data_IF_443985714227
#
_entry.id   IF_443985714227
#
_cell.length_a   1.000
_cell.length_b   1.000
_cell.length_c   1.000
_cell.angle_alpha   90.00
_cell.angle_beta   90.00
_cell.angle_gamma   90.00
#
_symmetry.space_group_name_H-M   'P 1'
#
loop_
_entity.id
_entity.type
_entity.pdbx_description
1 polymer ?
#
# COMPACT_ATOMS: atom_id res chain seq x y z
N UNK A 1 2.37 6.74 -18.34
CA UNK A 1 2.87 5.56 -18.22
C UNK A 1 2.02 4.51 -16.89
N UNK A 2 1.99 3.39 -17.03
CA UNK A 2 1.73 2.35 -16.09
C UNK A 2 2.51 1.28 -15.65
N UNK A 3 2.72 1.31 -14.39
CA UNK A 3 3.74 0.22 -13.71
C UNK A 3 3.12 -0.59 -12.65
N UNK A 4 3.25 -1.80 -12.43
CA UNK A 4 3.21 -2.95 -11.67
C UNK A 4 4.44 -3.27 -10.73
N UNK A 5 4.13 -3.70 -9.69
CA UNK A 5 5.32 -3.94 -8.67
C UNK A 5 4.58 -4.99 -7.45
N UNK A 6 5.25 -6.21 -8.15
CA UNK A 6 4.01 -7.47 -7.61
C UNK A 6 5.36 -8.67 -7.45
N UNK A 7 4.09 -9.61 -6.56
CA UNK A 7 5.27 -10.99 -6.05
C UNK A 7 6.73 -10.83 -5.65
N UNK A 8 6.92 -9.36 -5.25
CA UNK A 8 8.35 -9.05 -4.62
C UNK A 8 8.50 -9.08 -3.14
N UNK A 9 9.62 -9.76 -2.55
CA UNK A 9 9.81 -9.28 -1.30
C UNK A 9 11.01 -7.79 -0.74
N UNK A 10 10.37 -7.61 -0.15
CA UNK A 10 11.18 -6.38 0.17
C UNK A 10 11.68 -6.25 1.84
N UNK A 11 12.97 -6.90 1.85
CA UNK A 11 13.61 -6.91 3.05
C UNK A 11 14.47 -5.65 3.64
N UNK A 12 13.73 -4.86 4.16
CA UNK A 12 14.68 -4.25 5.63
C UNK A 12 15.41 -4.02 6.15
N UNK A 13 15.85 -5.30 6.39
CA UNK A 13 16.80 -5.30 7.95
C UNK A 13 18.10 -4.90 6.95
N UNK A 14 18.28 -3.88 8.62
CA UNK A 14 20.14 -3.25 7.56
C UNK A 14 20.67 -3.25 9.19
N UNK A 15 21.96 -3.42 9.22
CA UNK A 15 23.48 -2.90 10.14
C UNK A 15 22.83 -1.19 10.26
N UNK A 16 22.60 -0.81 9.32
CA UNK A 16 22.45 1.20 9.54
C UNK A 16 20.95 1.45 9.04
N UNK A 17 19.97 2.10 9.69
CA UNK A 17 18.91 2.54 9.95
C UNK A 17 18.88 4.17 10.21
N UNK A 18 18.15 4.66 9.76
CA UNK A 18 17.84 6.01 9.88
C UNK A 18 17.28 6.08 11.10
N UNK A 19 16.13 5.06 11.99
CA UNK A 19 15.75 4.87 12.88
C UNK A 19 16.47 4.42 13.97
N UNK A 20 18.02 4.13 13.51
CA UNK A 20 19.00 3.42 14.50
C UNK A 20 18.31 1.86 15.19
N UNK A 21 17.65 1.03 14.56
CA UNK A 21 16.81 0.21 15.39
C UNK A 21 16.76 -1.42 13.97
N UNK A 22 17.75 -1.21 13.34
CA UNK A 22 17.86 -2.24 12.00
C UNK A 22 16.60 -2.38 10.84
N UNK A 23 15.99 -0.95 10.95
CA UNK A 23 15.23 -1.34 10.03
C UNK A 23 14.90 -0.25 9.19
N UNK A 24 15.40 -0.35 7.49
CA UNK A 24 14.87 0.65 6.63
C UNK A 24 14.00 1.12 6.53
N UNK A 25 14.24 2.86 6.43
CA UNK A 25 13.14 4.15 6.28
C UNK A 25 13.05 4.59 4.87
N UNK A 26 13.96 3.94 3.95
CA UNK A 26 13.81 4.89 2.66
C UNK A 26 13.14 3.57 2.03
N UNK A 27 12.17 3.16 1.61
CA UNK A 27 11.23 2.02 1.04
C UNK A 27 11.10 2.24 -0.68
N UNK A 28 9.85 2.95 -0.67
CA UNK A 28 9.02 3.37 -1.92
C UNK A 28 9.39 4.90 -1.75
N UNK A 29 9.01 5.25 -3.33
CA UNK A 29 9.28 6.88 -3.30
C UNK A 29 8.32 6.88 -4.63
N UNK A 30 7.23 7.89 -5.02
CA UNK A 30 6.23 7.88 -6.21
C UNK A 30 5.96 9.61 -5.90
N UNK A 31 6.73 10.09 -6.64
CA UNK A 31 6.78 11.58 -6.92
C UNK A 31 6.32 11.90 -8.30
N UNK A 32 6.34 11.01 -9.32
CA UNK A 32 6.20 11.06 -10.45
C UNK A 32 5.02 12.26 -11.25
N UNK A 33 5.11 13.08 -12.18
CA UNK A 33 4.26 14.14 -12.73
C UNK A 33 3.03 13.26 -13.15
N UNK A 34 3.12 11.94 -13.45
CA UNK A 34 1.92 11.55 -13.99
C UNK A 34 2.27 10.12 -13.81
N UNK A 35 2.24 9.56 -12.59
CA UNK A 35 2.32 8.12 -11.96
C UNK A 35 1.26 7.47 -12.12
N UNK A 36 1.01 6.34 -12.61
CA UNK A 36 0.00 5.22 -12.09
C UNK A 36 0.70 3.83 -11.63
N UNK A 37 0.12 3.15 -11.07
CA UNK A 37 1.09 2.01 -10.56
C UNK A 37 0.05 1.10 -9.74
N UNK A 38 0.06 -0.03 -9.80
CA UNK A 38 -0.18 -0.95 -8.59
C UNK A 38 0.78 -1.63 -8.04
N UNK A 39 0.71 -2.17 -6.64
CA UNK A 39 1.17 -2.64 -5.50
C UNK A 39 0.66 -4.02 -5.68
N UNK A 40 0.73 -5.45 -5.79
CA UNK A 40 0.13 -6.09 -5.88
C UNK A 40 1.12 -7.76 -5.27
N UNK A 41 0.36 -8.06 -4.37
CA UNK A 41 1.03 -9.54 -3.31
C UNK A 41 2.38 -9.08 -3.67
N UNK A 42 2.92 -8.19 -2.71
CA UNK A 42 4.37 -7.95 -2.08
C UNK A 42 4.29 -7.92 -0.97
N UNK A 43 5.38 -8.87 -0.18
CA UNK A 43 5.75 -8.88 1.24
C UNK A 43 6.75 -8.09 1.40
N UNK A 44 6.49 -6.45 2.65
CA UNK A 44 7.52 -5.56 2.66
C UNK A 44 7.35 -5.80 4.43
N UNK A 45 8.82 -5.63 4.65
CA UNK A 45 8.86 -6.19 6.21
C UNK A 45 10.37 -5.53 6.56
N UNK A 46 10.28 -5.53 7.99
CA UNK A 46 11.13 -4.67 8.45
C UNK A 46 12.22 -3.30 8.05
N UNK A 47 10.64 -2.40 8.22
CA UNK A 47 10.89 -1.17 7.44
C UNK A 47 10.65 -0.13 8.89
N UNK A 48 11.09 1.15 8.51
CA UNK A 48 10.90 2.31 9.58
C UNK A 48 9.78 3.12 8.71
N UNK A 49 9.48 3.45 7.35
CA UNK A 49 9.12 4.68 6.73
C UNK A 49 9.30 4.43 5.10
N UNK A 50 8.37 5.30 4.78
CA UNK A 50 8.13 5.57 3.25
C UNK A 50 7.38 4.01 2.27
N UNK A 51 6.87 3.35 3.07
CA UNK A 51 6.22 1.89 2.50
C UNK A 51 4.85 1.59 1.89
N UNK A 52 4.55 2.62 1.53
CA UNK A 52 5.19 3.87 0.68
C UNK A 52 4.75 4.55 0.86
N UNK A 53 5.62 6.08 0.20
CA UNK A 53 5.61 7.56 0.50
C UNK A 53 5.21 8.02 -1.46
N UNK A 54 3.91 8.74 -1.27
CA UNK A 54 3.07 8.73 -2.35
C UNK A 54 2.76 10.03 -2.48
N UNK A 55 2.99 11.46 -3.26
CA UNK A 55 2.69 12.02 -4.15
C UNK A 55 3.76 13.43 -3.10
N UNK A 56 3.27 14.44 -2.41
CA UNK A 56 3.78 15.74 -1.87
C UNK A 56 4.82 16.69 -2.58
N UNK A 57 4.97 16.58 -3.76
CA UNK A 57 5.29 17.21 -4.44
C UNK A 57 4.17 18.03 -5.60
N UNK A 58 4.88 19.06 -6.02
CA UNK A 58 3.47 20.03 -6.23
C UNK A 58 3.46 19.64 -8.14
N UNK A 59 4.61 19.05 -8.71
CA UNK A 59 4.19 18.81 -9.93
C UNK A 59 3.63 16.93 -9.86
N UNK A 60 3.50 16.61 -8.79
CA UNK A 60 3.02 15.23 -8.94
C UNK A 60 1.47 15.20 -8.97
N UNK A 61 2.01 13.59 -9.61
CA UNK A 61 0.34 13.35 -9.99
C UNK A 61 -0.02 11.74 -9.65
N UNK A 62 0.25 10.84 -8.74
CA UNK A 62 0.03 9.70 -8.30
C UNK A 62 -1.30 9.46 -7.93
N UNK A 63 -1.39 8.10 -9.02
CA UNK A 63 -2.61 7.18 -8.68
C UNK A 63 -2.32 5.56 -8.57
N UNK A 64 -2.64 5.37 -7.08
CA UNK A 64 -1.62 3.95 -6.43
C UNK A 64 -2.90 2.88 -6.52
N UNK A 65 -3.24 1.73 -6.63
CA UNK A 65 -4.06 0.36 -6.21
C UNK A 65 -2.65 -0.22 -5.89
N UNK A 66 -3.20 -0.79 -4.14
CA UNK A 66 -2.21 -1.15 -3.82
C UNK A 66 -3.57 -2.33 -2.95
N UNK A 67 -2.91 -3.52 -3.50
CA UNK A 67 -4.00 -4.80 -3.19
C UNK A 67 -3.08 -5.73 -2.85
N UNK A 68 -3.50 -6.82 -1.41
CA UNK A 68 -3.07 -8.10 -1.13
C UNK A 68 -1.36 -7.80 -1.00
N UNK A 69 -0.83 -6.75 -0.41
CA UNK A 69 0.29 -7.04 0.03
C UNK A 69 0.15 -7.45 2.00
N UNK A 70 1.25 -8.09 1.97
CA UNK A 70 1.42 -7.91 3.68
C UNK A 70 2.59 -7.24 3.95
N UNK A 71 2.38 -6.22 4.80
CA UNK A 71 3.30 -5.73 5.81
C UNK A 71 3.56 -6.22 7.17
N UNK A 72 5.05 -6.48 7.27
CA UNK A 72 5.39 -6.94 8.68
C UNK A 72 6.77 -5.92 9.58
N UNK A 73 6.27 -6.21 10.50
CA UNK A 73 7.44 -5.94 11.18
C UNK A 73 8.20 -4.16 11.14
N UNK A 74 7.06 -3.07 11.42
CA UNK A 74 7.27 -1.69 10.99
C UNK A 74 7.21 -0.93 11.88
N UNK A 75 8.66 -0.35 12.73
CA UNK A 75 9.01 0.38 13.99
C UNK A 75 8.02 1.49 13.77
N UNK A 76 7.66 2.10 12.64
CA UNK A 76 7.38 3.55 12.66
C UNK A 76 5.80 3.44 11.55
N UNK A 77 6.16 3.75 10.59
CA UNK A 77 4.94 4.21 9.67
C UNK A 77 5.11 3.66 8.33
N UNK A 78 4.10 2.73 7.75
CA UNK A 78 4.25 2.50 6.25
C UNK A 78 3.78 3.36 5.30
N UNK A 79 2.27 3.98 5.04
CA UNK A 79 1.61 4.61 3.73
C UNK A 79 2.42 6.18 4.53
N UNK A 80 2.58 7.09 3.48
CA UNK A 80 2.69 8.60 3.77
C UNK A 80 2.05 9.27 2.61
N UNK A 81 1.13 9.62 2.35
CA UNK A 81 -0.03 10.04 1.20
C UNK A 81 0.40 11.08 1.30
N UNK A 82 1.27 11.98 0.77
CA UNK A 82 1.54 13.60 0.79
C UNK A 82 -0.50 14.15 -0.51
N UNK A 83 -0.25 15.52 -0.94
CA UNK A 83 -0.83 16.23 -1.77
C UNK A 83 -0.40 15.35 -3.50
N UNK A 84 -1.29 15.86 -4.10
CA UNK A 84 -1.28 14.88 -5.60
C UNK A 84 -1.55 13.57 -5.43
N UNK A 85 -1.94 12.78 -4.32
CA UNK A 85 -2.07 11.74 -4.32
C UNK A 85 -2.98 10.93 -4.05
N UNK A 86 -3.85 9.86 -4.97
CA UNK A 86 -4.85 9.24 -4.89
C UNK A 86 -4.75 7.63 -4.57
N UNK A 87 -5.13 7.00 -3.58
CA UNK A 87 -5.14 5.81 -3.30
C UNK A 87 -6.15 4.99 -3.24
N UNK A 88 -6.01 3.56 -3.71
CA UNK A 88 -6.91 2.28 -3.41
C UNK A 88 -6.34 1.76 -2.17
N UNK A 89 -6.40 1.05 -1.50
CA UNK A 89 -5.89 0.35 -0.70
C UNK A 89 -6.99 -0.99 -0.03
N UNK A 90 -6.92 -2.14 -0.79
CA UNK A 90 -7.73 -3.60 -0.02
C UNK A 90 -7.51 -4.47 -0.32
N UNK A 91 -7.54 -5.81 0.68
CA UNK A 91 -7.08 -7.08 0.80
C UNK A 91 -5.79 -6.90 1.56
N UNK A 92 -5.09 -5.66 2.07
CA UNK A 92 -3.94 -5.75 2.16
C UNK A 92 -3.58 -6.42 4.32
N UNK A 93 -2.90 -6.89 4.61
CA UNK A 93 -2.54 -7.22 5.57
C UNK A 93 -1.48 -6.64 6.04
N UNK A 94 -2.10 -6.04 7.62
CA UNK A 94 -0.64 -5.47 8.16
C UNK A 94 -0.41 -5.96 9.72
N UNK A 95 1.02 -6.52 10.10
CA UNK A 95 1.18 -7.09 10.85
C UNK A 95 2.14 -6.48 11.70
N UNK A 96 2.26 -6.42 13.40
CA UNK A 96 3.91 -5.65 13.96
C UNK A 96 3.71 -4.22 13.25
N UNK A 97 2.93 -3.33 12.68
CA UNK A 97 3.25 -1.98 11.92
C UNK A 97 2.67 -0.94 12.86
N UNK A 98 3.48 -0.30 13.44
CA UNK A 98 3.17 0.85 14.65
C UNK A 98 2.47 1.69 14.28
N UNK A 99 2.23 2.32 12.18
CA UNK A 99 1.82 3.15 11.86
C UNK A 99 1.07 2.76 9.86
N UNK A 100 0.49 2.17 10.02
CA UNK A 100 -0.27 1.76 8.75
C UNK A 100 0.00 2.93 8.11
N UNK A 101 -1.12 4.13 8.17
CA UNK A 101 -0.97 4.87 7.68
C UNK A 101 -0.19 6.22 8.63
N UNK A 102 0.34 6.79 8.00
CA UNK A 102 1.75 8.33 8.41
C UNK A 102 0.61 8.56 8.82
N UNK A 103 1.04 9.65 9.95
CA UNK A 103 0.19 11.33 10.13
C UNK A 103 -0.12 12.14 9.32
N UNK A 104 -0.78 12.89 9.19
CA UNK A 104 -1.40 14.07 7.84
C UNK A 104 -2.40 13.70 7.80
N UNK A 105 -3.02 15.23 7.01
CA UNK A 105 -3.88 15.34 6.18
C UNK A 105 -4.00 15.16 4.63
N UNK A 106 -2.60 15.53 4.00
CA UNK A 106 -3.21 15.74 2.58
C UNK A 106 -2.95 14.39 1.83
N UNK A 107 -3.74 14.61 0.58
CA UNK A 107 -3.64 13.59 -0.10
C UNK A 107 -5.03 12.52 0.28
N UNK A 108 -5.64 11.83 -0.74
CA UNK A 108 -6.76 10.94 -0.61
C UNK A 108 -6.28 9.08 -0.54
N UNK A 109 -7.01 8.65 0.25
CA UNK A 109 -6.75 7.09 0.90
C UNK A 109 -8.00 6.22 0.64
N UNK A 110 -8.82 5.78 0.15
CA UNK A 110 -9.37 4.78 0.34
C UNK A 110 -8.85 3.35 1.17
N UNK A 111 -8.82 3.14 2.32
CA UNK A 111 -8.30 2.10 3.19
C UNK A 111 -9.98 1.05 2.69
N UNK A 112 -10.08 0.22 2.30
CA UNK A 112 -10.76 -0.39 1.94
C UNK A 112 -11.58 -1.24 3.45
N UNK A 113 -12.41 -0.96 4.20
CA UNK A 113 -13.20 -1.98 4.99
C UNK A 113 -14.04 -2.90 4.86
N UNK A 114 -14.76 -4.12 5.84
CA UNK A 114 -16.26 -4.76 4.82
C UNK A 114 -17.00 -4.02 4.80
N UNK A 115 -17.02 -3.05 4.10
CA UNK A 115 -18.19 -2.13 3.36
C UNK A 115 -18.59 -2.12 2.23
N UNK A 116 -19.55 -2.08 1.37
CA UNK A 116 -20.03 -1.77 -0.09
C UNK A 116 -20.06 -0.59 -0.83
N UNK A 117 -19.02 -0.08 -0.41
CA UNK A 117 -18.98 1.35 -1.04
C UNK A 117 -18.39 1.46 -2.33
N UNK A 118 -17.14 0.35 -2.40
CA UNK A 118 -16.73 0.31 -3.80
C UNK A 118 -17.90 -0.36 -5.15
N UNK A 119 -18.56 -0.53 -4.79
CA UNK A 119 -19.55 -0.90 -5.48
C UNK A 119 -20.39 0.31 -6.49
N UNK A 120 -20.28 1.34 -6.16
CA UNK A 120 -21.09 2.17 -6.44
C UNK A 120 -19.74 3.42 -7.33
N UNK A 121 -18.54 2.92 -7.20
CA UNK A 121 -17.08 3.34 -8.10
C UNK A 121 -16.86 2.69 -8.81
N UNK A 122 -16.58 1.35 -8.48
CA UNK A 122 -15.59 0.60 -9.19
C UNK A 122 -16.73 -0.62 -10.26
N UNK A 123 -17.94 -0.81 -9.51
CA UNK A 123 -18.83 -1.90 -9.88
C UNK A 123 -18.25 -3.17 -9.50
N UNK A 124 -17.89 -3.33 -8.38
CA UNK A 124 -17.47 -4.45 -7.56
C UNK A 124 -17.35 -4.20 -6.01
N UNK A 125 -17.11 -4.97 -5.07
CA UNK A 125 -16.80 -4.58 -3.76
C UNK A 125 -15.02 -4.96 -3.64
N UNK A 126 -15.06 -4.13 -2.63
CA UNK A 126 -13.32 -4.04 -2.29
C UNK A 126 -13.40 -5.55 -1.35
N UNK A 127 -12.26 -5.64 -0.86
CA UNK A 127 -11.58 -6.52 -0.18
C UNK A 127 -11.26 -5.27 0.98
N UNK A 128 -11.54 -6.15 2.66
CA UNK A 128 -11.24 -5.33 3.47
C UNK A 128 -10.06 -5.65 3.94
N UNK A 129 -8.92 -4.62 4.53
CA UNK A 129 -7.83 -4.84 4.69
C UNK A 129 -8.19 -5.35 6.54
N UNK A 130 -6.71 -5.97 6.49
CA UNK A 130 -6.92 -6.76 8.19
C UNK A 130 -5.61 -5.94 8.95
N UNK A 131 -5.70 -5.11 10.06
CA UNK A 131 -4.71 -5.08 10.65
C UNK A 131 -4.22 -5.92 12.09
N UNK A 132 -3.38 -6.24 12.65
CA UNK A 132 -2.86 -7.05 13.58
C UNK A 132 -1.78 -6.81 14.44
N UNK A 133 -1.81 -6.40 15.88
CA UNK A 133 -1.31 -5.85 16.53
C UNK A 133 -0.03 -4.78 15.76
N UNK A 134 -1.23 -3.81 15.50
CA UNK A 134 -0.71 -2.53 14.44
C UNK A 134 -1.42 -1.62 14.98
N UNK A 135 -1.37 -0.13 14.28
CA UNK A 135 -2.10 0.49 14.57
C UNK A 135 -3.42 0.89 13.78
N UNK A 136 -4.13 1.84 13.77
CA UNK A 136 -5.63 1.57 12.84
C UNK A 136 -4.60 2.12 11.18
N UNK A 137 -5.56 1.82 10.45
CA UNK A 137 -5.57 2.09 8.55
C UNK A 137 -6.95 2.35 8.14
N UNK A 138 -7.36 3.63 8.66
CA UNK A 138 -8.62 3.85 8.47
C UNK A 138 -8.55 5.01 7.06
N UNK A 139 -9.88 4.89 6.28
CA UNK A 139 -9.56 6.12 5.09
C UNK A 139 -9.84 7.30 5.26
N UNK A 140 -8.89 8.52 4.78
CA UNK A 140 -8.72 9.74 4.44
C UNK A 140 -9.18 10.11 3.42
N UNK A 141 -10.26 11.38 3.48
CA UNK A 141 -10.85 11.24 1.92
C UNK A 141 -11.26 10.59 1.61
N UNK A 142 -11.74 9.41 1.44
CA UNK A 142 -12.05 8.22 0.70
C UNK A 142 -13.02 7.98 -0.21
N UNK A 143 -13.66 9.11 -0.13
CA UNK A 143 -14.77 9.77 -1.69
C UNK A 143 -13.93 9.98 -2.89
N UNK A 144 -12.95 11.23 -2.87
CA UNK A 144 -12.16 11.84 -3.79
C UNK A 144 -11.33 10.58 -4.00
N UNK A 145 -10.99 9.80 -3.17
CA UNK A 145 -9.79 8.46 -3.60
C UNK A 145 -10.68 7.42 -4.59
N UNK A 146 -11.92 6.96 -4.27
CA UNK A 146 -12.97 6.52 -4.72
C UNK A 146 -12.89 7.19 -6.47
N UNK A 147 -13.16 8.30 -6.42
CA UNK A 147 -14.23 9.45 -7.59
C UNK A 147 -13.00 9.32 -8.12
N UNK A 148 -10.89 9.14 -8.19
CA UNK A 148 -10.31 9.58 -9.02
C UNK A 148 -10.04 7.88 -9.42
N UNK A 149 -9.80 6.76 -8.27
CA UNK A 149 -9.43 5.94 -9.32
C UNK A 149 -10.17 4.99 -10.00
N UNK A 150 -11.76 5.52 -10.07
CA UNK A 150 -12.92 4.61 -10.66
C UNK A 150 -12.42 5.03 -12.49
N UNK A 151 -11.43 5.98 -12.68
CA UNK A 151 -11.27 6.06 -13.87
C UNK A 151 -9.93 5.14 -14.52
N UNK A 152 -9.94 4.24 -14.05
CA UNK A 152 -9.01 3.23 -14.20
C UNK A 152 -9.23 2.10 -14.44
N UNK A 153 -9.56 1.51 -15.24
CA UNK A 153 -9.93 0.10 -15.27
C UNK A 153 -8.96 -0.67 -15.30
N UNK A 154 -8.02 -0.70 -15.19
CA UNK A 154 -7.12 -2.09 -14.28
C UNK A 154 -7.28 -2.07 -12.55
N UNK A 155 -7.69 -0.84 -12.33
CA UNK A 155 -8.37 -1.21 -10.71
C UNK A 155 -9.59 -1.39 -10.88
N UNK A 156 -11.00 -1.27 -11.42
CA UNK A 156 -12.16 -1.61 -11.48
C UNK A 156 -12.53 -2.77 -11.95
N UNK A 157 -11.44 -3.39 -12.72
CA UNK A 157 -11.43 -5.07 -13.29
C UNK A 157 -10.94 -5.81 -12.69
N UNK A 158 -10.21 -4.96 -11.14
CA UNK A 158 -9.47 -6.22 -10.67
C UNK A 158 -10.11 -6.60 -9.40
N UNK A 159 -9.62 -8.16 -9.24
CA UNK A 159 -10.46 -8.81 -8.38
C UNK A 159 -9.55 -8.91 -7.12
N UNK A 160 -10.04 -8.58 -6.12
CA UNK A 160 -9.15 -8.79 -4.90
C UNK A 160 -9.70 -9.70 -4.55
N UNK A 161 -8.14 -10.78 -3.44
CA UNK A 161 -8.38 -11.48 -2.22
C UNK A 161 -8.74 -11.15 -0.80
N UNK A 162 -9.18 -12.23 -0.38
CA UNK A 162 -9.18 -11.25 1.20
C UNK A 162 -7.78 -11.39 1.78
N UNK A 163 -7.70 -10.41 2.88
CA UNK A 163 -6.18 -10.23 3.04
C UNK A 163 -5.84 -11.49 3.98
N UNK A 164 -4.77 -11.68 3.85
CA UNK A 164 -3.97 -13.34 4.09
C UNK A 164 -2.74 -12.65 5.06
N UNK A 165 -2.26 -13.51 6.10
CA UNK A 165 -1.28 -13.46 6.73
C UNK A 165 0.09 -14.44 6.00
N UNK A 166 1.14 -14.17 5.71
CA UNK A 166 1.93 -15.21 4.69
C UNK A 166 3.01 -15.38 5.44
N UNK A 167 3.35 -16.67 5.25
CA UNK A 167 5.05 -16.91 5.41
C UNK A 167 6.05 -16.43 4.19
N UNK A 168 6.89 -16.05 4.25
CA UNK A 168 7.80 -15.85 3.65
C UNK A 168 8.39 -17.19 3.47
N UNK A 169 7.92 -17.66 1.73
CA UNK A 169 8.27 -19.07 1.65
C UNK A 169 9.23 -18.43 0.29
N UNK A 170 10.31 -19.54 -0.63
CA UNK A 170 10.44 -19.29 -1.63
C UNK A 170 9.18 -19.61 -3.19
N UNK A 171 8.36 -19.45 -2.43
CA UNK A 171 6.96 -20.15 -3.46
C UNK A 171 5.98 -18.55 -3.72
N UNK A 172 6.04 -17.69 -2.79
CA UNK A 172 5.41 -16.96 -2.45
C UNK A 172 5.73 -15.36 -3.15
N UNK A 173 7.50 -14.97 -2.59
CA UNK A 173 7.77 -13.87 -2.73
C UNK A 173 9.12 -13.73 -3.05
N UNK A 174 9.63 -12.72 -4.04
CA UNK A 174 11.29 -12.70 -3.84
C UNK A 174 11.70 -13.89 -5.08
N UNK A 175 12.90 -13.65 -4.91
CA UNK A 175 13.93 -14.41 -6.34
C UNK A 175 13.82 -15.81 -5.53
N UNK A 176 12.81 -17.02 -6.23
CA UNK A 176 12.55 -17.74 -5.93
C UNK A 176 12.32 -18.61 -7.09
N UNK A 177 12.08 -20.52 -7.32
CA UNK A 177 11.35 -20.90 -8.32
C UNK A 177 9.77 -20.21 -9.08
N UNK A 178 10.24 -19.96 -10.05
CA UNK A 178 8.88 -19.78 -11.57
C UNK A 178 8.63 -21.02 -11.71
N UNK A 179 7.92 -21.79 -11.38
CA UNK A 179 7.46 -22.63 -12.49
C UNK A 179 6.12 -22.49 -13.12
#
# INVERSE_FOLDING_TARGET
STMTISNSDFDGRTDYSASCDGRHYWTFIFYGKNTRFSMLNNYIHSTSGRSPKLGGDSSANVVAHIANNYWADNSGHSFEVGANAWVLAEGNYFKDTAMPLGTGSDGAIYAATATTECNSYLGRSCAANVVANSGSFNPRNGVTALSTVKAYSAISKYNPQAAMEWSKTKRNFGIGVLN
#
